data_IF_828453523163
#
_entry.id   IF_828453523163
#
_cell.length_a   1.000
_cell.length_b   1.000
_cell.length_c   1.000
_cell.angle_alpha   90.00
_cell.angle_beta   90.00
_cell.angle_gamma   90.00
#
_symmetry.space_group_name_H-M   'P 1'
#
loop_
_entity.id
_entity.type
_entity.pdbx_description
1 polymer ?
#
# COMPACT_ATOMS: atom_id res chain seq x y z
N UNK A 1 28.20 -7.31 -7.41
CA UNK A 1 27.23 -6.36 -6.99
C UNK A 1 27.07 -6.24 -5.53
N UNK A 2 28.23 -6.43 -4.88
CA UNK A 2 28.99 -5.47 -3.78
C UNK A 2 28.66 -3.64 -4.51
N UNK A 3 29.22 -3.35 -5.31
CA UNK A 3 29.10 -1.99 -5.79
C UNK A 3 27.81 -1.19 -5.52
N UNK A 4 26.66 -2.04 -5.64
CA UNK A 4 25.49 -1.29 -5.89
C UNK A 4 24.76 -0.65 -4.81
N UNK A 5 25.49 -1.98 -3.65
CA UNK A 5 24.79 -1.46 -2.14
C UNK A 5 26.11 -0.71 -1.31
N UNK A 6 26.74 -0.80 -1.87
CA UNK A 6 28.00 0.44 -1.04
C UNK A 6 27.91 1.33 -1.73
N UNK A 7 27.05 1.65 -2.85
CA UNK A 7 26.52 3.84 -3.66
C UNK A 7 25.44 4.02 -2.42
N UNK A 8 24.56 2.78 -2.56
CA UNK A 8 23.11 2.86 -2.07
C UNK A 8 23.42 3.73 -0.61
N UNK A 9 24.15 2.94 0.15
CA UNK A 9 24.51 3.14 1.85
C UNK A 9 25.27 4.29 1.95
N UNK A 10 26.28 4.82 0.70
CA UNK A 10 27.46 6.07 0.77
C UNK A 10 26.35 6.88 0.82
N UNK A 11 25.37 7.14 -0.52
CA UNK A 11 24.55 8.12 -0.76
C UNK A 11 23.73 8.27 0.41
N UNK A 12 23.37 7.36 1.12
CA UNK A 12 22.10 7.53 2.50
C UNK A 12 23.19 8.38 3.41
N UNK A 13 24.42 7.54 3.85
CA UNK A 13 25.22 8.34 4.80
C UNK A 13 25.72 9.18 4.46
N UNK A 14 26.17 10.12 3.17
CA UNK A 14 26.17 11.44 2.91
C UNK A 14 24.73 12.12 2.62
N UNK A 15 23.79 11.78 2.72
CA UNK A 15 22.69 12.64 2.42
C UNK A 15 22.08 12.88 4.11
N UNK A 16 22.61 12.54 4.89
CA UNK A 16 22.72 12.47 6.51
C UNK A 16 21.00 12.86 6.70
N UNK A 17 20.66 14.04 7.55
CA UNK A 17 19.25 14.68 8.10
C UNK A 17 18.71 14.64 6.56
N UNK A 18 18.87 14.73 5.73
CA UNK A 18 18.33 15.68 4.19
C UNK A 18 17.52 13.89 3.63
N UNK A 19 17.78 12.72 4.23
CA UNK A 19 17.06 11.62 3.40
C UNK A 19 15.74 11.35 3.49
N UNK A 20 15.47 11.69 5.15
CA UNK A 20 14.02 11.72 5.75
C UNK A 20 12.91 12.45 4.75
N UNK A 21 13.80 13.63 4.28
CA UNK A 21 12.97 14.27 4.07
C UNK A 21 12.30 14.47 2.84
N UNK A 22 13.53 13.92 1.60
CA UNK A 22 13.21 12.87 0.36
C UNK A 22 12.47 12.41 0.46
N UNK A 23 12.46 11.15 1.48
CA UNK A 23 11.70 10.20 1.61
C UNK A 23 10.08 10.46 1.62
N UNK A 24 10.02 11.44 2.40
CA UNK A 24 8.62 12.28 2.55
C UNK A 24 8.16 12.78 1.30
N UNK A 25 9.06 13.31 0.84
CA UNK A 25 8.82 14.21 -0.61
C UNK A 25 8.05 12.94 -1.62
N UNK A 26 8.83 12.07 -1.91
CA UNK A 26 8.38 10.97 -2.17
C UNK A 26 7.13 10.40 -2.29
N UNK A 27 6.89 10.08 -0.56
CA UNK A 27 5.53 9.63 -0.53
C UNK A 27 4.45 10.24 -1.05
N UNK A 28 4.70 12.05 -0.87
CA UNK A 28 3.35 13.01 -1.59
C UNK A 28 3.14 12.69 -3.15
N UNK A 29 4.13 12.60 -3.54
CA UNK A 29 4.88 12.25 -5.12
C UNK A 29 3.77 10.89 -6.11
N UNK A 30 4.19 10.30 -5.13
CA UNK A 30 3.91 8.63 -5.58
C UNK A 30 2.83 8.46 -6.26
N UNK A 31 1.91 9.17 -6.15
CA UNK A 31 0.53 9.07 -7.38
C UNK A 31 0.86 9.50 -8.72
N UNK A 32 2.01 10.58 -9.05
CA UNK A 32 2.31 10.98 -10.04
C UNK A 32 3.71 10.08 -10.77
N UNK A 33 4.14 9.10 -10.23
CA UNK A 33 4.99 7.93 -10.21
C UNK A 33 4.78 6.87 -10.49
N UNK A 34 3.28 6.62 -10.61
CA UNK A 34 2.56 5.59 -9.97
C UNK A 34 3.36 4.11 -9.48
N UNK A 35 3.87 4.77 -8.56
CA UNK A 35 4.21 3.23 -7.64
C UNK A 35 3.74 2.91 -6.53
N UNK A 36 3.37 1.94 -5.93
CA UNK A 36 2.57 1.35 -5.33
C UNK A 36 2.80 1.63 -3.54
N UNK A 37 2.27 1.88 -2.67
CA UNK A 37 2.23 2.56 -1.09
C UNK A 37 3.40 1.47 -0.73
N UNK A 38 2.79 -0.02 -1.10
CA UNK A 38 3.86 -1.01 -0.14
C UNK A 38 5.09 -1.08 -0.58
N UNK A 39 5.48 -0.91 -1.65
CA UNK A 39 7.30 -0.03 -1.54
C UNK A 39 7.71 0.51 -0.84
N UNK A 40 6.63 1.90 -0.58
CA UNK A 40 7.32 2.91 -0.18
C UNK A 40 7.22 2.46 1.72
N UNK A 41 6.18 1.57 2.13
CA UNK A 41 6.39 1.37 3.85
C UNK A 41 7.55 -0.19 3.78
N UNK A 42 7.63 -0.67 3.34
CA UNK A 42 9.06 -1.45 3.24
C UNK A 42 10.43 -1.06 2.97
N UNK A 43 10.25 -0.19 2.21
CA UNK A 43 11.63 0.98 1.43
C UNK A 43 11.90 1.95 2.83
N UNK A 44 10.61 2.46 3.99
CA UNK A 44 10.70 2.93 5.07
C UNK A 44 11.58 2.11 5.99
N UNK A 45 10.73 1.12 6.34
CA UNK A 45 11.56 -0.20 7.29
C UNK A 45 12.93 -0.23 7.00
N UNK A 46 13.56 -0.47 5.91
CA UNK A 46 14.64 -0.90 5.21
C UNK A 46 15.77 -0.06 5.51
N UNK A 47 15.44 1.55 5.25
CA UNK A 47 15.90 2.61 4.59
C UNK A 47 16.15 3.47 6.60
N UNK A 48 15.15 3.31 7.33
CA UNK A 48 15.26 4.47 8.48
C UNK A 48 14.96 2.99 9.74
N UNK A 49 14.72 1.69 9.43
CA UNK A 49 14.65 1.32 10.94
C UNK A 49 13.22 0.95 11.07
N UNK A 50 12.60 0.25 11.82
CA UNK A 50 10.99 -0.06 12.05
C UNK A 50 10.87 1.51 12.98
N UNK A 51 11.30 1.76 13.58
CA UNK A 51 10.67 3.16 14.72
C UNK A 51 10.49 4.45 13.77
N UNK A 52 11.71 4.57 13.06
CA UNK A 52 11.97 6.12 12.28
C UNK A 52 11.00 6.01 10.53
N UNK A 53 11.52 4.82 10.17
CA UNK A 53 10.45 4.42 8.90
C UNK A 53 9.19 4.28 9.55
N UNK A 54 8.15 4.03 10.28
CA UNK A 54 7.46 3.94 10.93
C UNK A 54 6.61 5.35 10.54
N UNK A 55 7.34 6.72 11.43
CA UNK A 55 7.32 8.30 11.52
C UNK A 55 6.90 8.75 10.23
N UNK A 56 8.46 8.61 9.81
CA UNK A 56 8.64 9.07 8.30
C UNK A 56 7.17 8.89 7.43
N UNK A 57 7.16 7.59 7.24
CA UNK A 57 6.42 6.91 6.78
C UNK A 57 5.05 7.70 6.68
N UNK A 58 4.20 7.65 8.27
CA UNK A 58 3.21 8.39 8.45
C UNK A 58 3.22 10.05 8.57
N UNK A 59 4.29 10.80 7.96
CA UNK A 59 4.00 11.85 8.15
C UNK A 59 4.09 12.29 6.34
N UNK A 60 4.80 11.34 5.95
CA UNK A 60 4.30 10.94 4.39
C UNK A 60 3.00 11.15 4.03
N UNK A 61 2.52 10.33 4.36
CA UNK A 61 1.45 9.33 4.23
C UNK A 61 -0.02 10.50 4.90
N UNK A 62 0.27 11.59 5.83
CA UNK A 62 -0.53 12.38 6.21
C UNK A 62 -0.33 13.67 4.79
N UNK A 63 0.39 14.01 4.72
CA UNK A 63 1.03 15.20 3.77
C UNK A 63 0.34 14.74 2.77
N UNK A 64 0.53 13.34 2.01
CA UNK A 64 -0.26 13.14 1.12
C UNK A 64 -1.52 12.87 0.96
N UNK A 65 -2.51 12.57 2.07
CA UNK A 65 -3.90 12.94 2.16
C UNK A 65 -4.25 14.42 2.45
N UNK A 66 -4.00 15.05 2.76
CA UNK A 66 -4.08 16.64 2.66
C UNK A 66 -3.72 16.90 1.75
N UNK A 67 -3.05 16.67 0.74
CA UNK A 67 -2.69 17.11 -0.56
C UNK A 67 -3.56 16.79 -1.47
N UNK A 68 -4.55 15.79 -1.46
CA UNK A 68 -5.54 14.84 -2.13
C UNK A 68 -6.07 15.34 -1.54
N UNK A 69 -7.16 15.79 -0.75
CA UNK A 69 -8.14 16.45 -0.07
C UNK A 69 -8.02 17.66 -0.72
N UNK A 70 -6.99 18.83 -0.82
CA UNK A 70 -7.09 19.81 -1.44
C UNK A 70 -7.67 19.41 -2.67
N UNK A 71 -6.65 18.69 -3.53
CA UNK A 71 -6.45 18.45 -5.08
C UNK A 71 -8.45 18.07 -5.16
N UNK A 72 -8.78 16.79 -4.76
CA UNK A 72 -10.23 16.59 -4.83
C UNK A 72 -11.26 17.66 -4.53
N UNK A 73 -11.08 18.69 -3.71
CA UNK A 73 -12.39 19.73 -3.42
C UNK A 73 -11.77 20.76 -4.48
N UNK A 74 -11.03 21.06 -5.07
CA UNK A 74 -10.15 22.22 -6.08
C UNK A 74 -10.74 21.59 -7.19
N UNK A 75 -10.09 20.33 -7.37
CA UNK A 75 -10.59 20.54 -9.15
C UNK A 75 -11.80 19.28 -9.31
N UNK A 76 -12.70 19.96 -10.02
CA UNK A 76 -13.83 18.88 -9.79
C UNK A 76 -13.57 17.68 -11.09
N UNK A 77 -12.99 17.85 -11.97
CA UNK A 77 -12.53 16.51 -13.19
C UNK A 77 -11.82 15.58 -12.21
N UNK A 78 -10.67 16.04 -11.61
CA UNK A 78 -10.13 14.74 -10.69
C UNK A 78 -11.29 13.97 -9.46
N UNK A 79 -12.44 14.59 -9.21
CA UNK A 79 -12.89 14.28 -8.48
C UNK A 79 -14.20 13.12 -9.17
N UNK A 80 -14.40 13.58 -9.96
CA UNK A 80 -15.29 12.63 -11.45
C UNK A 80 -14.58 11.73 -11.78
N UNK A 81 -13.34 11.64 -12.15
CA UNK A 81 -12.39 10.51 -12.59
C UNK A 81 -12.47 9.41 -11.27
N UNK A 82 -12.26 9.81 -10.33
CA UNK A 82 -11.94 8.99 -8.92
C UNK A 82 -13.26 8.24 -8.49
N UNK A 83 -14.45 9.40 -8.33
CA UNK A 83 -16.10 8.66 -8.28
C UNK A 83 -16.16 7.61 -9.57
N UNK A 84 -15.93 7.57 -11.15
CA UNK A 84 -16.08 6.66 -11.72
C UNK A 84 -14.99 5.47 -11.54
N UNK A 85 -13.88 5.34 -11.26
CA UNK A 85 -13.05 3.81 -10.60
C UNK A 85 -14.20 3.67 -9.42
N UNK A 86 -14.33 4.80 -8.24
CA UNK A 86 -14.96 3.65 -7.63
C UNK A 86 -16.03 3.38 -7.73
N UNK A 87 -16.72 4.07 -8.64
CA UNK A 87 -18.11 3.42 -9.01
C UNK A 87 -17.93 1.95 -9.94
N UNK A 88 -16.94 2.12 -10.48
CA UNK A 88 -16.06 0.50 -11.28
C UNK A 88 -15.81 -0.83 -10.45
N UNK A 89 -15.32 0.10 -9.11
CA UNK A 89 -14.59 -1.24 -8.24
C UNK A 89 -15.82 -1.57 -7.17
N UNK A 90 -16.60 -0.70 -6.70
CA UNK A 90 -17.52 -1.08 -5.51
C UNK A 90 -18.39 -0.59 -5.85
N UNK A 91 -19.41 -0.45 -6.72
CA UNK A 91 -20.36 -0.24 -7.32
C UNK A 91 -21.25 0.96 -6.50
N UNK A 92 -22.64 1.14 -6.23
CA UNK A 92 -23.16 2.05 -5.15
C UNK A 92 -22.88 1.62 -4.08
N UNK A 93 -21.94 0.83 -3.68
CA UNK A 93 -21.62 0.53 -2.29
C UNK A 93 -21.71 1.83 -1.04
N UNK A 94 -22.04 1.73 0.10
CA UNK A 94 -21.41 2.66 0.86
C UNK A 94 -20.90 1.90 1.67
N UNK A 95 -19.42 2.28 2.23
CA UNK A 95 -18.48 1.79 3.03
C UNK A 95 -18.29 2.05 4.60
N UNK A 96 -18.19 1.88 5.52
CA UNK A 96 -18.30 2.21 6.75
C UNK A 96 -16.46 3.04 6.98
N UNK A 97 -16.19 3.66 7.72
CA UNK A 97 -14.78 3.85 8.26
C UNK A 97 -14.07 2.29 8.62
N UNK A 98 -14.31 1.60 9.29
CA UNK A 98 -13.89 0.50 9.73
C UNK A 98 -13.66 -0.35 8.26
N UNK A 99 -14.59 -0.66 7.24
CA UNK A 99 -13.88 -1.14 5.98
C UNK A 99 -13.27 -0.79 5.37
N UNK A 100 -13.13 0.92 5.04
CA UNK A 100 -12.13 1.59 4.42
C UNK A 100 -10.95 0.94 4.97
N UNK A 101 -10.64 1.34 6.23
CA UNK A 101 -9.32 1.26 7.02
C UNK A 101 -8.66 -0.39 7.00
N UNK A 102 -9.45 -1.08 7.24
CA UNK A 102 -9.25 -2.46 6.62
C UNK A 102 -9.23 -2.81 5.09
N UNK A 103 -9.76 -2.37 4.13
CA UNK A 103 -9.22 -2.18 2.61
C UNK A 103 -7.82 -1.58 2.76
N UNK A 104 -7.29 -0.76 3.33
CA UNK A 104 -6.17 -0.08 3.40
C UNK A 104 -4.97 -0.83 3.40
N UNK A 105 -5.25 -1.64 4.37
CA UNK A 105 -3.90 -2.91 4.52
C UNK A 105 -4.08 -3.27 3.32
N UNK A 106 -4.53 -4.01 2.35
CA UNK A 106 -4.42 -4.71 1.38
C UNK A 106 -3.65 -3.89 -0.01
N UNK A 107 -2.64 -4.18 -0.22
CA UNK A 107 -1.92 -3.32 -1.34
C UNK A 107 -2.30 -3.20 -2.62
N UNK A 108 -3.12 -4.00 -3.21
CA UNK A 108 -4.09 -3.84 -4.47
C UNK A 108 -4.79 -2.91 -4.61
N UNK A 109 -5.11 -2.69 -3.61
CA UNK A 109 -6.59 -0.77 -3.63
C UNK A 109 -5.88 0.26 -3.71
N UNK A 110 -5.73 0.95 -4.59
CA UNK A 110 -5.87 2.43 -4.75
C UNK A 110 -6.15 3.81 -3.53
N UNK A 111 -4.99 3.35 -2.78
CA UNK A 111 -5.15 4.60 -1.76
C UNK A 111 -6.24 6.06 -2.18
N UNK A 112 -6.08 6.54 -3.32
CA UNK A 112 -6.56 7.24 -3.72
C UNK A 112 -8.02 7.09 -3.64
N UNK A 113 -8.53 6.31 -3.78
CA UNK A 113 -10.09 5.98 -4.05
C UNK A 113 -10.45 5.47 -2.55
N UNK A 114 -9.59 5.00 -1.93
CA UNK A 114 -10.30 4.77 -0.34
C UNK A 114 -10.21 6.84 0.24
N UNK A 115 -9.12 6.92 -0.05
CA UNK A 115 -9.18 8.66 0.94
C UNK A 115 -10.40 9.23 0.10
N UNK A 116 -11.13 8.58 -0.88
CA UNK A 116 -12.39 9.54 -1.65
C UNK A 116 -13.37 8.95 -0.68
N UNK A 117 -13.64 7.97 -0.55
CA UNK A 117 -14.70 7.21 0.56
C UNK A 117 -14.29 7.78 1.72
N UNK A 118 -13.74 8.03 2.44
CA UNK A 118 -13.60 8.55 3.87
C UNK A 118 -13.82 10.19 3.70
N UNK A 119 -13.25 10.98 2.20
CA UNK A 119 -13.93 12.48 2.04
C UNK A 119 -15.36 12.18 1.91
N UNK A 120 -15.75 11.87 1.19
CA UNK A 120 -17.56 11.43 0.98
C UNK A 120 -18.06 10.84 2.71
N UNK A 121 -17.95 10.13 3.35
CA UNK A 121 -18.23 9.83 4.95
C UNK A 121 -18.05 11.44 6.22
N UNK A 122 -16.89 11.92 5.77
CA UNK A 122 -16.81 13.12 6.51
C UNK A 122 -17.48 14.20 6.59
N UNK A 123 -17.61 15.13 7.70
CA UNK A 123 -17.95 16.28 7.39
C UNK A 123 -16.76 17.69 7.47
N UNK A 124 -15.71 16.79 7.52
CA UNK A 124 -15.07 18.36 8.00
C UNK A 124 -12.83 17.89 7.37
N UNK A 125 -12.28 18.48 6.71
CA UNK A 125 -11.27 18.12 6.85
C UNK A 125 -10.09 17.65 7.75
N UNK A 126 -10.09 18.30 8.93
CA UNK A 126 -9.64 17.87 10.15
C UNK A 126 -10.45 16.50 10.88
N UNK A 127 -11.67 16.17 10.62
CA UNK A 127 -12.57 14.74 10.64
C UNK A 127 -11.82 13.78 9.58
N UNK A 128 -11.55 13.95 8.37
CA UNK A 128 -10.96 13.20 7.08
C UNK A 128 -9.41 13.10 7.70
N UNK A 129 -8.72 14.18 8.40
CA UNK A 129 -7.01 13.75 8.43
C UNK A 129 -7.28 12.99 9.85
N UNK A 130 -8.19 12.70 10.78
CA UNK A 130 -7.55 11.66 11.78
C UNK A 130 -8.32 10.47 11.29
N UNK A 131 -9.37 9.95 10.37
CA UNK A 131 -9.89 8.79 10.19
C UNK A 131 -8.75 8.02 9.48
N UNK A 132 -8.40 8.81 8.07
CA UNK A 132 -7.40 8.71 7.25
C UNK A 132 -5.94 8.29 8.04
N UNK A 133 -5.43 9.22 8.56
CA UNK A 133 -3.67 8.77 9.79
C UNK A 133 -4.20 7.50 10.36
N UNK A 134 -5.22 7.35 11.05
CA UNK A 134 -5.78 6.32 11.91
C UNK A 134 -5.08 5.13 11.61
N UNK A 135 -6.42 5.57 10.05
CA UNK A 135 -6.54 3.77 9.33
C UNK A 135 -5.24 3.86 8.89
N UNK A 136 -4.18 4.49 8.44
CA UNK A 136 -3.06 4.03 7.97
C UNK A 136 -1.91 3.40 8.97
N UNK A 137 -2.19 3.73 10.18
CA UNK A 137 -1.03 3.38 11.37
C UNK A 137 -0.76 1.85 11.46
N UNK A 138 -1.37 0.87 11.51
CA UNK A 138 -1.78 -0.52 11.40
C UNK A 138 -0.71 -1.24 10.29
N UNK A 139 -1.13 -0.86 9.06
CA UNK A 139 -0.46 -1.03 8.30
C UNK A 139 0.91 -0.47 7.70
N UNK A 140 0.83 0.43 8.46
CA UNK A 140 2.37 1.33 8.37
C UNK A 140 3.48 0.85 9.00
N UNK A 141 2.77 0.25 10.24
CA UNK A 141 3.74 -1.13 11.29
C UNK A 141 4.28 -2.05 10.48
N UNK A 142 2.92 -2.72 10.04
CA UNK A 142 3.13 -4.18 9.47
C UNK A 142 4.10 -4.26 8.64
N UNK A 143 3.87 -3.41 7.51
CA UNK A 143 4.64 -2.98 6.41
C UNK A 143 6.29 -2.92 6.42
N UNK A 144 6.09 -1.33 7.44
CA UNK A 144 7.87 -1.01 7.91
C UNK A 144 8.54 -2.06 8.62
N UNK A 145 7.81 -3.22 9.47
CA UNK A 145 8.34 -3.81 10.26
C UNK A 145 8.84 -5.31 9.05
N UNK A 146 8.52 -5.31 7.69
CA UNK A 146 8.86 -6.67 7.33
C UNK A 146 10.20 -5.79 6.68
N UNK A 147 10.51 -4.33 6.04
CA UNK A 147 10.86 -4.03 5.37
C UNK A 147 12.30 -3.52 6.68
N UNK A 148 12.21 -3.79 7.55
CA UNK A 148 13.51 -3.58 8.84
C UNK A 148 13.25 -5.19 9.35
N UNK A 149 12.91 -6.09 8.85
CA UNK A 149 13.34 -7.78 9.35
C UNK A 149 14.39 -8.25 7.96
N UNK A 150 14.03 -7.59 6.89
CA UNK A 150 15.12 -7.74 5.81
C UNK A 150 16.25 -7.87 5.92
N UNK A 151 16.70 -6.58 6.55
CA UNK A 151 17.71 -5.92 7.27
C UNK A 151 18.39 -6.91 8.31
N UNK A 152 17.73 -7.24 9.12
CA UNK A 152 18.20 -7.85 10.18
C UNK A 152 18.54 -9.62 9.70
N UNK A 153 18.02 -10.23 8.79
CA UNK A 153 17.88 -11.73 8.49
C UNK A 153 19.01 -11.88 7.80
N UNK A 154 19.75 -12.76 8.10
CA UNK A 154 20.73 -13.59 6.45
C UNK A 154 20.48 -13.90 5.53
N UNK A 155 21.47 -13.36 4.38
CA UNK A 155 20.80 -13.86 3.03
C UNK A 155 19.94 -15.19 2.86
N UNK A 156 20.13 -16.08 3.40
CA UNK A 156 19.56 -17.46 3.20
C UNK A 156 17.82 -16.85 3.79
N UNK A 157 17.96 -16.30 4.85
CA UNK A 157 16.67 -16.82 5.40
C UNK A 157 15.82 -15.75 4.63
N UNK A 158 15.89 -14.81 3.69
CA UNK A 158 15.26 -13.74 2.93
C UNK A 158 15.19 -14.91 1.57
N UNK A 159 16.10 -15.51 1.24
CA UNK A 159 15.89 -16.39 0.29
C UNK A 159 15.04 -17.57 0.51
N UNK A 160 14.52 -18.11 1.75
CA UNK A 160 13.91 -19.41 1.89
C UNK A 160 12.67 -18.36 2.28
N UNK A 161 12.06 -17.61 2.68
CA UNK A 161 11.35 -16.76 3.04
C UNK A 161 10.42 -16.13 1.74
N UNK A 162 11.19 -16.02 0.84
CA UNK A 162 10.60 -15.89 -0.69
C UNK A 162 10.25 -17.42 -1.29
N UNK A 163 11.34 -17.79 -1.25
CA UNK A 163 10.73 -19.49 -1.60
C UNK A 163 9.75 -20.35 -1.16
N UNK A 164 9.41 -20.03 0.18
CA UNK A 164 8.23 -20.48 0.75
C UNK A 164 7.13 -19.62 0.36
N UNK A 165 7.27 -18.76 0.03
CA UNK A 165 6.06 -17.36 -0.52
C UNK A 165 5.50 -18.15 -1.81
N UNK A 166 7.04 -18.34 -2.63
CA UNK A 166 6.79 -18.74 -4.65
C UNK A 166 5.65 -20.40 -4.33
N UNK A 167 6.43 -20.85 -3.66
CA UNK A 167 5.72 -22.66 -3.16
C UNK A 167 4.19 -22.32 -2.87
N UNK A 168 4.29 -21.44 -2.09
CA UNK A 168 2.67 -21.36 -1.31
C UNK A 168 1.58 -20.94 -2.42
N UNK A 169 2.40 -19.71 -3.25
CA UNK A 169 1.46 -18.96 -4.34
C UNK A 169 1.11 -20.01 -5.89
N UNK A 170 2.13 -20.79 -5.72
CA UNK A 170 2.14 -22.02 -6.48
C UNK A 170 1.38 -23.01 -6.38
N UNK A 171 1.15 -23.48 -5.28
CA UNK A 171 0.17 -24.26 -4.70
C UNK A 171 -1.32 -23.99 -5.08
N UNK A 172 -1.53 -22.74 -3.99
CA UNK A 172 -3.00 -22.05 -4.20
C UNK A 172 -3.22 -21.82 -6.00
N UNK A 173 -2.43 -21.66 -6.85
CA UNK A 173 -2.43 -21.47 -8.27
C UNK A 173 -3.57 -22.75 -8.75
N UNK A 174 -2.20 -23.99 -8.52
CA UNK A 174 -2.71 -25.18 -8.90
C UNK A 174 -4.14 -26.08 -8.62
N UNK A 175 -4.79 -25.23 -7.48
CA UNK A 175 -5.84 -25.87 -6.56
C UNK A 175 -6.72 -25.20 -7.33
N UNK A 176 -6.86 -23.53 -8.21
CA UNK A 176 -7.40 -23.16 -8.55
C UNK A 176 -8.57 -23.48 -9.99
N UNK A 177 -7.06 -24.61 -10.38
CA UNK A 177 -7.84 -25.16 -11.88
C UNK A 177 -8.27 -26.18 -11.48
N UNK A 178 -7.97 -27.27 -10.70
CA UNK A 178 -8.57 -28.65 -10.35
C UNK A 178 -10.10 -28.16 -10.59
N UNK A 179 -10.29 -27.20 -8.99
CA UNK A 179 -11.80 -26.85 -8.89
C UNK A 179 -12.66 -26.34 -9.86
N UNK A 180 -12.18 -25.54 -10.53
CA UNK A 180 -12.83 -24.95 -11.92
C UNK A 180 -13.00 -26.08 -13.04
N UNK A 181 -12.07 -27.54 -13.11
CA UNK A 181 -12.41 -28.99 -14.05
C UNK A 181 -13.19 -29.77 -13.13
N UNK A 182 -13.85 -29.96 -11.59
CA UNK A 182 -14.38 -30.28 -11.25
C UNK A 182 -15.94 -29.52 -11.29
N UNK A 183 -16.13 -28.22 -11.26
CA UNK A 183 -17.18 -27.37 -11.56
C UNK A 183 -17.71 -27.53 -12.87
N UNK A 184 -16.92 -27.78 -13.80
CA UNK A 184 -17.23 -27.63 -15.57
C UNK A 184 -17.62 -29.38 -16.00
N UNK A 185 -16.88 -30.13 -14.60
CA UNK A 185 -18.04 -31.69 -14.97
C UNK A 185 -19.14 -31.90 -14.32
N UNK A 186 -19.73 -31.55 -12.92
CA UNK A 186 -20.43 -31.54 -12.90
C UNK A 186 -21.82 -30.65 -13.48
N UNK A 187 -21.37 -29.41 -13.71
CA UNK A 187 -22.60 -28.41 -15.08
C UNK A 187 -22.71 -29.29 -15.91
N UNK A 188 -21.86 -29.92 -16.61
CA UNK A 188 -21.46 -30.49 -17.79
C UNK A 188 -23.20 -32.14 -17.47
N UNK A 189 -22.35 -32.61 -16.40
CA UNK A 189 -23.30 -33.64 -16.10
C UNK A 189 -25.00 -33.12 -15.99
N UNK A 190 -25.21 -31.93 -15.41
CA UNK A 190 -26.18 -31.57 -14.81
C UNK A 190 -27.42 -31.10 -16.50
N UNK A 191 -26.54 -31.32 -17.23
CA UNK A 191 -26.65 -30.69 -18.54
C UNK A 191 -27.13 -31.38 -19.61
N UNK A 192 -27.00 -33.14 -19.04
CA UNK A 192 -26.95 -34.36 -20.06
C UNK A 192 -28.20 -34.72 -19.18
#
# INVERSE_FOLDING_TARGET
METVNDTVFQVIEEAGWIAPLIFILLHVFRPVLLLPVVVFYIAGGYLFGIFYGTIYTLIGLALMSAAFYAIVNVIPSARHYLSRIKNKLFGNRQMTIGQVNILRMMPFIHFQVLSLFLIEITSSFREYMRYSVAGVILPTITYTSFGGFITTMPWYATLSFFGFLAIIFFWFGQNQDDTKAEFNAIMAKARS
#
